data_IF_678049084776
#
_entry.id   IF_678049084776
#
_cell.length_a   1.000
_cell.length_b   1.000
_cell.length_c   1.000
_cell.angle_alpha   90.00
_cell.angle_beta   90.00
_cell.angle_gamma   90.00
#
_symmetry.space_group_name_H-M   'P 1'
#
loop_
_entity.id
_entity.type
_entity.pdbx_description
1 polymer ?
#
# COMPACT_ATOMS: atom_id res chain seq x y z
N UNK A 1 -7.11 1.06 -19.06
CA UNK A 1 -7.27 2.26 -18.06
C UNK A 1 -8.25 2.73 -17.81
N UNK A 2 -9.19 3.02 -19.16
CA UNK A 2 -10.36 3.33 -19.04
C UNK A 2 -11.75 2.31 -17.85
N UNK A 3 -11.30 0.99 -18.17
CA UNK A 3 -11.67 -0.09 -17.38
C UNK A 3 -11.43 0.13 -15.67
N UNK A 4 -10.40 1.00 -15.65
CA UNK A 4 -9.71 0.92 -14.25
C UNK A 4 -10.11 2.65 -13.61
N UNK A 5 -9.93 3.43 -14.56
CA UNK A 5 -9.87 4.36 -14.02
C UNK A 5 -11.23 5.04 -14.36
N UNK A 6 -12.22 4.95 -15.70
CA UNK A 6 -13.13 5.48 -15.99
C UNK A 6 -14.18 5.84 -15.03
N UNK A 7 -15.56 5.41 -15.00
CA UNK A 7 -16.20 5.61 -14.62
C UNK A 7 -16.28 5.35 -12.53
N UNK A 8 -15.08 5.20 -12.59
CA UNK A 8 -15.18 4.67 -11.05
C UNK A 8 -14.65 5.72 -10.38
N UNK A 9 -13.88 6.72 -10.76
CA UNK A 9 -13.59 7.78 -10.61
C UNK A 9 -14.49 9.27 -10.46
N UNK A 10 -14.58 10.60 -9.80
CA UNK A 10 -15.94 11.46 -9.71
C UNK A 10 -15.37 12.44 -10.07
N UNK A 11 -13.91 12.39 -11.00
CA UNK A 11 -13.01 13.29 -11.61
C UNK A 11 -12.29 12.73 -13.17
N UNK A 12 -12.63 13.47 -14.16
CA UNK A 12 -11.60 13.27 -15.35
C UNK A 12 -10.21 13.36 -15.07
N UNK A 13 -9.71 14.04 -14.54
CA UNK A 13 -8.44 14.29 -14.03
C UNK A 13 -7.89 12.86 -12.78
N UNK A 14 -8.62 12.40 -12.54
CA UNK A 14 -8.25 11.41 -12.05
C UNK A 14 -7.49 11.40 -10.43
N UNK A 15 -6.83 12.71 -10.44
CA UNK A 15 -5.94 12.70 -9.25
C UNK A 15 -5.01 14.42 -9.20
N UNK A 16 -6.37 15.05 -10.01
CA UNK A 16 -6.02 16.58 -9.64
C UNK A 16 -5.40 17.28 -8.87
N UNK A 17 -4.50 18.09 -9.11
CA UNK A 17 -3.71 18.76 -8.21
C UNK A 17 -4.25 20.61 -7.76
N UNK A 18 -4.11 20.85 -6.47
CA UNK A 18 -5.11 21.58 -6.37
C UNK A 18 -3.92 22.73 -5.80
N UNK A 19 -4.14 23.73 -6.34
CA UNK A 19 -3.42 24.94 -5.47
C UNK A 19 -3.80 25.87 -4.70
N UNK A 20 -3.05 25.42 -3.47
CA UNK A 20 -3.76 26.92 -2.20
C UNK A 20 -3.33 27.57 -2.04
N UNK A 21 -1.79 27.73 -2.27
CA UNK A 21 -0.92 29.56 -2.63
C UNK A 21 0.20 29.39 -3.72
N UNK A 22 0.74 29.99 -4.02
CA UNK A 22 1.74 29.94 -5.54
C UNK A 22 3.10 28.89 -4.56
N UNK A 23 3.25 28.43 -3.99
CA UNK A 23 3.87 27.98 -3.54
C UNK A 23 3.65 26.08 -2.87
N UNK A 24 2.38 25.55 -2.51
CA UNK A 24 1.79 24.90 -2.22
C UNK A 24 0.72 24.18 -2.63
N UNK A 25 1.20 23.25 -3.12
CA UNK A 25 -0.35 22.10 -3.62
C UNK A 25 -0.49 20.90 -3.22
N UNK A 26 -1.75 20.56 -3.29
CA UNK A 26 -2.39 19.50 -2.75
C UNK A 26 -2.84 18.82 -4.20
N UNK A 27 -1.95 17.32 -4.57
CA UNK A 27 -2.72 15.88 -4.91
C UNK A 27 -3.34 15.31 -4.29
N UNK A 28 -4.49 15.20 -5.23
CA UNK A 28 -6.01 14.77 -4.38
C UNK A 28 -6.48 13.68 -4.80
N UNK A 29 -5.64 12.84 -3.85
CA UNK A 29 -5.90 11.27 -4.65
C UNK A 29 -7.21 10.33 -3.63
N UNK A 30 -8.43 10.96 -3.33
CA UNK A 30 -9.80 10.50 -2.70
C UNK A 30 -11.18 10.49 -4.16
N UNK A 31 -10.85 11.08 -5.00
CA UNK A 31 -11.96 10.77 -5.91
C UNK A 31 -11.87 9.77 -6.76
N UNK A 32 -11.17 8.26 -6.11
CA UNK A 32 -11.68 6.99 -6.23
C UNK A 32 -12.88 6.20 -5.87
N UNK A 33 -13.38 5.37 -5.76
CA UNK A 33 -14.64 4.81 -5.69
C UNK A 33 -14.73 4.45 -3.74
N UNK A 34 -13.95 4.55 -3.26
CA UNK A 34 -13.62 4.48 -1.40
C UNK A 34 -13.11 5.78 -1.06
N UNK A 35 -12.71 6.11 -1.52
CA UNK A 35 -12.33 7.99 -1.81
C UNK A 35 -11.37 7.73 -0.31
N UNK A 36 -10.22 6.33 -0.80
CA UNK A 36 -8.94 6.85 -0.53
C UNK A 36 -7.91 6.29 -1.03
N UNK A 37 -6.59 6.86 -1.12
CA UNK A 37 -5.55 6.83 -1.98
C UNK A 37 -5.12 5.49 -2.84
N UNK A 38 -5.58 4.41 -1.62
CA UNK A 38 -5.62 2.96 -2.03
C UNK A 38 -6.28 2.93 -3.59
N UNK A 39 -7.11 3.56 -3.82
CA UNK A 39 -8.18 3.03 -5.19
C UNK A 39 -7.59 3.44 -6.45
N UNK A 40 -5.74 4.12 -6.10
CA UNK A 40 -5.06 4.17 -7.32
C UNK A 40 -4.53 2.97 -7.73
N UNK A 41 -4.45 2.43 -7.16
CA UNK A 41 -3.65 0.92 -6.92
C UNK A 41 -4.37 0.35 -6.99
N UNK A 42 -5.52 -0.01 -6.04
CA UNK A 42 -6.50 -1.52 -5.88
C UNK A 42 -7.89 -1.52 -7.10
N UNK A 43 -7.68 -0.39 -7.86
CA UNK A 43 -8.85 -0.58 -9.14
C UNK A 43 -7.27 -0.61 -10.16
N UNK A 44 -6.63 -0.86 -10.29
CA UNK A 44 -5.66 -0.97 -11.17
C UNK A 44 -5.27 -2.64 -11.23
N UNK A 45 -4.58 -3.21 -10.06
CA UNK A 45 -4.30 -4.14 -9.57
C UNK A 45 -5.22 -5.56 -10.16
N UNK A 46 -6.40 -5.24 -9.50
CA UNK A 46 -7.15 -6.53 -9.97
C UNK A 46 -7.47 -6.67 -11.87
N UNK A 47 -7.45 -5.65 -12.34
CA UNK A 47 -7.59 -5.58 -13.67
C UNK A 47 -6.37 -6.45 -14.71
N UNK A 48 -5.24 -6.14 -14.27
CA UNK A 48 -3.95 -6.27 -14.78
C UNK A 48 -3.85 -8.17 -13.81
N UNK A 49 -4.31 -8.66 -13.00
CA UNK A 49 -4.20 -9.33 -11.90
C UNK A 49 -5.19 -10.45 -13.06
N UNK A 50 -7.02 -9.96 -13.30
CA UNK A 50 -7.45 -10.39 -13.89
C UNK A 50 -7.70 -11.24 -15.51
N UNK A 51 -6.87 -10.30 -15.95
CA UNK A 51 -6.46 -10.35 -17.12
C UNK A 51 -4.93 -11.56 -17.49
N UNK A 52 -4.00 -11.37 -16.71
CA UNK A 52 -3.29 -12.39 -16.51
C UNK A 52 -3.76 -13.54 -16.21
N UNK A 53 -4.44 -13.75 -15.47
CA UNK A 53 -4.80 -15.33 -14.97
C UNK A 53 -5.81 -15.52 -16.56
N UNK A 54 -6.35 -14.84 -16.84
CA UNK A 54 -7.08 -15.26 -18.35
C UNK A 54 -6.55 -15.98 -19.07
N UNK A 55 -5.70 -15.20 -19.82
CA UNK A 55 -4.53 -15.32 -20.28
C UNK A 55 -3.73 -16.81 -20.16
N UNK A 56 -3.38 -17.06 -18.90
CA UNK A 56 -2.56 -17.88 -18.45
C UNK A 56 -3.39 -19.20 -18.02
N UNK A 57 -4.68 -18.91 -18.09
CA UNK A 57 -6.21 -20.31 -18.24
C UNK A 57 -6.15 -20.32 -19.70
N UNK A 58 -6.31 -19.76 -20.74
CA UNK A 58 -6.47 -20.17 -22.24
C UNK A 58 -5.10 -20.47 -23.03
N UNK A 59 -3.64 -20.71 -22.37
CA UNK A 59 -2.53 -20.94 -23.00
C UNK A 59 -2.53 -22.25 -21.95
N UNK A 60 -3.37 -22.84 -21.05
CA UNK A 60 -3.58 -23.98 -20.52
C UNK A 60 -2.45 -23.96 -19.26
N UNK A 61 -1.55 -22.99 -19.13
CA UNK A 61 -0.28 -23.06 -17.96
C UNK A 61 -1.30 -23.19 -16.51
N UNK A 62 -2.41 -22.92 -16.46
CA UNK A 62 -3.11 -22.43 -15.36
C UNK A 62 -4.87 -23.10 -15.53
N UNK A 63 -4.99 -23.58 -14.11
CA UNK A 63 -6.74 -24.40 -14.69
C UNK A 63 -7.15 -23.95 -12.79
N UNK A 64 -6.91 -23.15 -12.00
CA UNK A 64 -7.38 -22.49 -10.80
C UNK A 64 -7.70 -21.62 -10.91
N UNK A 65 -8.49 -21.16 -9.65
CA UNK A 65 -8.65 -19.58 -9.40
C UNK A 65 -7.85 -19.50 -7.90
N UNK A 66 -8.61 -17.93 -7.80
CA UNK A 66 -7.55 -17.51 -6.83
C UNK A 66 -8.22 -16.81 -5.41
N UNK A 67 -7.96 -17.14 -4.17
CA UNK A 67 -8.62 -16.25 -3.20
C UNK A 67 -7.68 -15.43 -2.47
N UNK A 68 -8.14 -14.23 -2.13
CA UNK A 68 -7.08 -13.36 -2.08
C UNK A 68 -8.09 -12.77 -0.68
N UNK A 69 -6.56 -13.25 0.68
CA UNK A 69 -6.80 -12.51 1.83
C UNK A 69 -6.46 -11.41 1.96
N UNK A 70 -7.00 -10.63 2.52
CA UNK A 70 -6.55 -8.95 3.11
C UNK A 70 -6.98 -8.85 4.63
N UNK A 71 -6.25 -8.50 5.35
CA UNK A 71 -6.17 -8.52 7.07
C UNK A 71 -5.84 -6.95 6.39
N UNK A 72 -7.46 -5.40 7.40
CA UNK A 72 -7.63 -4.75 7.00
C UNK A 72 -7.67 -3.53 8.22
N UNK A 73 -7.43 -2.91 8.71
CA UNK A 73 -7.51 -1.75 9.49
C UNK A 73 -8.80 -0.59 9.42
N UNK A 74 -9.29 -0.93 7.87
CA UNK A 74 -10.45 -0.17 7.13
C UNK A 74 -9.74 0.13 5.71
N UNK A 75 -8.93 0.94 5.09
CA UNK A 75 -9.50 1.48 3.69
C UNK A 75 -8.99 0.34 2.69
N UNK A 76 -8.14 -0.16 2.54
CA UNK A 76 -7.42 -1.32 2.17
C UNK A 76 -8.35 -2.67 2.02
N UNK A 77 -9.25 -2.43 2.95
CA UNK A 77 -10.27 -4.06 3.01
C UNK A 77 -11.27 -3.50 1.98
N UNK A 78 -11.74 -2.12 1.98
CA UNK A 78 -12.88 -1.57 1.09
C UNK A 78 -12.11 -1.34 -0.05
N UNK A 79 -11.21 -0.37 -0.44
CA UNK A 79 -10.58 -0.52 -1.73
C UNK A 79 -10.57 -1.99 -2.29
N UNK A 80 -10.01 -3.29 -1.47
CA UNK A 80 -10.05 -3.78 -2.67
C UNK A 80 -11.13 -4.89 -2.58
N UNK A 81 -12.08 -5.05 -1.55
CA UNK A 81 -13.58 -5.43 -1.99
C UNK A 81 -13.99 -4.82 -3.39
N UNK A 82 -14.07 -3.76 -3.28
CA UNK A 82 -14.19 -2.93 -4.25
C UNK A 82 -13.76 -2.99 -6.16
N UNK A 83 -12.35 -3.11 -5.67
CA UNK A 83 -11.75 -3.51 -7.01
C UNK A 83 -11.87 -4.66 -7.62
N UNK A 84 -12.03 -5.88 -7.00
CA UNK A 84 -11.98 -7.22 -7.14
C UNK A 84 -13.02 -7.75 -7.31
N UNK A 85 -14.24 -7.29 -6.86
CA UNK A 85 -15.74 -7.14 -7.14
C UNK A 85 -15.69 -7.91 -8.49
N UNK A 86 -16.54 -9.41 -8.20
CA UNK A 86 -17.26 -9.81 -9.56
C UNK A 86 -15.74 -9.84 -10.89
N UNK A 87 -14.74 -10.38 -10.09
CA UNK A 87 -13.82 -10.42 -11.19
C UNK A 87 -13.81 -12.35 -11.29
N UNK A 88 -13.76 -12.45 -12.40
CA UNK A 88 -13.74 -13.66 -12.63
C UNK A 88 -13.08 -14.44 -12.54
N UNK A 89 -12.53 -16.04 -11.97
CA UNK A 89 -11.80 -16.52 -11.35
C UNK A 89 -11.09 -16.11 -9.92
N UNK A 90 -11.39 -15.42 -8.89
CA UNK A 90 -11.00 -14.64 -7.70
C UNK A 90 -12.32 -14.91 -6.72
N UNK A 91 -11.82 -15.19 -5.85
CA UNK A 91 -12.37 -14.80 -4.57
C UNK A 91 -11.87 -13.76 -3.25
N UNK A 92 -12.50 -12.79 -2.79
CA UNK A 92 -11.79 -12.13 -1.81
C UNK A 92 -12.86 -12.09 -0.31
N UNK A 93 -11.56 -12.52 0.72
CA UNK A 93 -12.51 -12.27 1.76
C UNK A 93 -11.43 -11.23 2.35
N UNK A 94 -11.83 -10.34 3.19
CA UNK A 94 -11.12 -9.33 3.67
C UNK A 94 -11.25 -9.51 5.45
N UNK A 95 -10.38 -9.60 6.22
CA UNK A 95 -10.57 -9.62 7.82
C UNK A 95 -10.15 -8.43 8.42
N UNK A 96 -11.49 -7.71 9.31
CA UNK A 96 -11.06 -6.49 10.21
C UNK A 96 -11.19 -6.58 11.46
N UNK A 97 -10.95 -6.06 12.51
CA UNK A 97 -11.06 -6.29 14.11
C UNK A 97 -12.36 -5.59 14.22
N UNK A 98 -12.89 -6.71 14.92
CA UNK A 98 -14.18 -6.30 15.38
C UNK A 98 -14.66 -4.76 16.44
N UNK A 99 -15.05 -3.51 16.15
CA UNK A 99 -14.89 -2.55 16.65
C UNK A 99 -13.36 -1.60 16.10
N UNK A 100 -12.72 -2.26 15.51
CA UNK A 100 -10.99 -1.93 15.41
C UNK A 100 -11.57 -1.18 13.89
N UNK A 101 -12.60 -0.46 13.53
CA UNK A 101 -12.37 0.31 12.27
C UNK A 101 -13.57 1.21 12.24
N UNK A 102 -13.29 2.70 12.21
CA UNK A 102 -14.23 3.55 12.07
C UNK A 102 -15.65 3.17 11.53
N UNK A 103 -17.23 3.72 11.91
CA UNK A 103 -18.24 3.72 11.38
C UNK A 103 -18.64 3.85 9.91
N UNK A 104 -17.59 4.75 9.43
CA UNK A 104 -17.61 4.70 7.90
C UNK A 104 -17.06 3.37 7.16
N UNK A 105 -16.00 3.02 7.13
CA UNK A 105 -15.15 1.63 6.80
C UNK A 105 -15.94 0.38 7.21
N UNK A 106 -16.72 0.26 8.39
CA UNK A 106 -16.82 -0.67 9.01
C UNK A 106 -18.36 -0.90 7.68
N UNK A 107 -19.34 0.07 7.61
CA UNK A 107 -20.37 0.33 6.80
C UNK A 107 -19.96 0.35 5.16
N UNK A 108 -18.98 0.50 4.80
CA UNK A 108 -18.55 0.55 3.40
C UNK A 108 -18.37 -0.99 3.15
N UNK A 109 -17.48 -1.77 3.84
CA UNK A 109 -17.52 -3.29 4.11
C UNK A 109 -18.91 -4.30 3.94
N UNK A 110 -19.44 -3.65 4.89
CA UNK A 110 -20.59 -4.52 5.68
C UNK A 110 -21.56 -4.28 4.23
N UNK A 111 -21.72 -3.44 3.37
CA UNK A 111 -22.48 -3.00 2.58
C UNK A 111 -21.82 -3.67 0.86
N UNK A 112 -20.88 -4.01 1.17
CA UNK A 112 -20.44 -4.48 0.09
C UNK A 112 -20.89 -5.64 -0.94
N UNK A 113 -21.41 -5.00 -2.06
CA UNK A 113 -22.08 -5.84 -3.34
C UNK A 113 -21.11 -7.05 -4.07
N UNK A 114 -21.25 -7.92 -4.28
CA UNK A 114 -20.44 -8.83 -5.43
C UNK A 114 -20.62 -9.95 -5.18
N UNK A 115 -20.78 -11.07 -5.99
CA UNK A 115 -21.28 -12.52 -5.83
C UNK A 115 -19.49 -13.61 -5.39
N UNK A 116 -18.54 -12.98 -5.21
CA UNK A 116 -17.19 -13.36 -5.03
C UNK A 116 -16.93 -12.69 -3.58
N UNK A 117 -17.02 -11.88 -2.96
CA UNK A 117 -16.08 -10.61 -1.83
C UNK A 117 -17.55 -11.45 -0.52
N UNK A 118 -15.92 -11.60 0.21
CA UNK A 118 -16.32 -11.99 1.80
C UNK A 118 -15.50 -11.58 2.81
N UNK A 119 -16.60 -10.44 3.57
CA UNK A 119 -16.12 -10.18 4.99
C UNK A 119 -16.15 -10.61 6.09
N UNK A 120 -15.45 -10.72 6.92
CA UNK A 120 -15.18 -11.06 8.13
C UNK A 120 -14.66 -10.43 9.36
N UNK A 121 -15.69 -10.10 10.55
CA UNK A 121 -14.90 -9.05 11.46
C UNK A 121 -13.97 -10.61 12.60
N UNK A 122 -13.16 -10.11 13.43
CA UNK A 122 -12.23 -10.92 14.17
C UNK A 122 -12.32 -10.01 15.28
N UNK A 123 -12.80 -11.20 16.31
CA UNK A 123 -12.67 -10.74 17.70
C UNK A 123 -11.22 -10.54 17.86
N UNK A 124 -10.45 -9.09 18.34
CA UNK A 124 -8.76 -8.93 18.79
C UNK A 124 -8.89 -7.46 17.94
N UNK A 125 -7.61 -7.24 17.57
CA UNK A 125 -7.21 -6.28 17.29
C UNK A 125 -6.60 -6.29 15.62
N UNK A 126 -6.00 -5.30 15.14
CA UNK A 126 -5.10 -5.35 13.69
C UNK A 126 -4.18 -6.91 13.48
N UNK A 127 -3.42 -6.54 14.29
CA UNK A 127 -2.16 -7.45 14.53
C UNK A 127 -2.54 -8.59 14.92
N UNK A 128 -3.94 -8.97 15.17
CA UNK A 128 -4.45 -10.63 15.36
C UNK A 128 -4.90 -10.63 13.70
N UNK A 129 -5.57 -9.71 13.52
CA UNK A 129 -6.00 -10.20 11.82
C UNK A 129 -5.01 -10.39 11.23
N UNK A 130 -3.87 -9.59 10.82
CA UNK A 130 -2.44 -9.84 10.44
C UNK A 130 -1.92 -11.20 10.52
N UNK A 131 -1.65 -11.60 11.83
CA UNK A 131 -1.49 -12.77 12.43
C UNK A 131 -1.64 -13.72 11.96
N UNK A 132 -3.58 -13.41 12.18
CA UNK A 132 -4.54 -15.17 11.23
C UNK A 132 -4.33 -14.78 10.23
N UNK A 133 -4.47 -14.33 8.78
CA UNK A 133 -4.20 -13.95 7.75
C UNK A 133 -2.11 -14.90 7.49
N UNK A 134 -1.07 -14.68 8.15
CA UNK A 134 -0.32 -14.76 8.12
C UNK A 134 0.12 -16.44 8.26
N UNK A 135 -0.56 -17.10 9.20
CA UNK A 135 -0.95 -18.26 9.81
C UNK A 135 -1.70 -19.37 9.02
N UNK A 136 -2.79 -18.51 8.30
CA UNK A 136 -3.36 -19.43 6.92
C UNK A 136 -2.12 -19.74 6.04
N UNK A 137 -1.88 -18.44 5.89
CA UNK A 137 -0.48 -18.63 4.42
C UNK A 137 0.32 -19.64 4.50
N UNK A 138 0.88 -20.02 6.26
CA UNK A 138 1.60 -20.52 6.23
C UNK A 138 1.15 -22.19 6.52
N UNK A 139 0.11 -22.29 6.69
CA UNK A 139 -0.48 -23.63 7.01
C UNK A 139 -0.85 -24.83 5.64
N UNK A 140 0.30 -25.26 5.40
CA UNK A 140 0.05 -26.61 4.73
C UNK A 140 -0.77 -27.58 4.17
N UNK A 141 -1.41 -27.89 5.77
CA UNK A 141 -2.74 -28.33 5.01
C UNK A 141 -3.58 -27.68 4.51
N UNK A 142 -4.06 -26.04 4.91
CA UNK A 142 -4.95 -25.54 4.09
C UNK A 142 -4.59 -25.74 2.50
N UNK A 143 -3.39 -24.89 2.44
CA UNK A 143 -2.96 -24.79 0.85
C UNK A 143 -3.29 -26.17 0.37
N UNK A 144 -3.09 -27.35 0.76
CA UNK A 144 -2.89 -28.85 -0.21
C UNK A 144 -4.70 -28.97 -0.45
N UNK A 145 -5.94 -28.57 0.96
CA UNK A 145 -7.10 -28.63 0.97
C UNK A 145 -7.49 -27.45 -0.39
N UNK A 146 -7.10 -26.53 -0.32
CA UNK A 146 -7.83 -25.27 -1.26
C UNK A 146 -6.62 -25.84 -3.01
N UNK A 147 -6.01 -26.37 -2.78
CA UNK A 147 -5.26 -26.92 -3.79
C UNK A 147 -6.15 -28.31 -4.66
N UNK A 148 -7.13 -29.10 -3.73
CA UNK A 148 -7.92 -30.09 -4.18
C UNK A 148 -9.11 -29.04 -4.89
N UNK A 149 -9.40 -28.14 -4.45
CA UNK A 149 -10.35 -27.72 -5.18
C UNK A 149 -9.98 -26.26 -5.89
N UNK A 150 -8.57 -27.01 -6.48
CA UNK A 150 -8.14 -25.73 -7.87
C UNK A 150 -7.83 -24.30 -7.60
N UNK A 151 -7.94 -23.88 -5.96
CA UNK A 151 -7.85 -22.54 -5.45
C UNK A 151 -6.43 -22.44 -4.75
N UNK A 152 -5.94 -21.43 -4.83
CA UNK A 152 -4.97 -20.78 -4.73
C UNK A 152 -4.73 -19.19 -3.78
N UNK A 153 -4.01 -19.24 -2.71
CA UNK A 153 -4.04 -18.31 -1.47
C UNK A 153 -3.28 -17.26 -2.46
N UNK A 154 -3.43 -16.33 -2.41
CA UNK A 154 -2.60 -14.93 -2.66
C UNK A 154 -3.27 -13.40 -1.37
N UNK A 155 -2.44 -12.38 -1.71
CA UNK A 155 -2.63 -10.99 -1.02
C UNK A 155 -3.03 -10.23 -1.64
N UNK A 156 -3.52 -8.99 -1.23
CA UNK A 156 -3.63 -8.17 -2.13
C UNK A 156 -2.85 -6.44 -0.99
N UNK A 157 -2.49 -6.92 0.27
CA UNK A 157 -1.88 -6.09 1.05
C UNK A 157 -1.10 -5.30 -0.06
N UNK A 158 -0.27 -4.42 1.51
CA UNK A 158 0.81 -3.15 0.38
C UNK A 158 2.14 -3.83 -0.35
N UNK A 159 2.25 -4.83 0.76
CA UNK A 159 3.61 -5.91 0.18
C UNK A 159 3.24 -6.17 -1.43
N UNK A 160 2.21 -6.44 -1.75
CA UNK A 160 2.18 -6.37 -3.24
C UNK A 160 2.83 -5.07 -4.27
N UNK A 161 3.29 -6.13 -5.08
CA UNK A 161 3.85 -4.98 -5.76
C UNK A 161 2.92 -3.82 -6.88
N UNK A 162 1.80 -4.92 -7.19
CA UNK A 162 0.73 -4.07 -7.81
C UNK A 162 0.16 -3.47 -7.24
N UNK A 163 0.44 -3.18 -6.07
CA UNK A 163 -0.04 -1.99 -4.91
C UNK A 163 0.82 -0.72 -4.86
N UNK A 164 1.84 -0.90 -5.46
CA UNK A 164 3.68 -0.32 -5.55
C UNK A 164 3.52 0.60 -6.87
N UNK A 165 3.32 -0.07 -7.96
CA UNK A 165 3.68 0.37 -9.33
C UNK A 165 2.25 1.59 -9.58
N UNK A 166 1.24 1.55 -9.50
CA UNK A 166 0.30 2.22 -9.91
C UNK A 166 0.46 3.73 -9.20
N UNK A 167 0.77 3.77 -8.00
CA UNK A 167 0.81 4.91 -7.35
C UNK A 167 2.67 5.41 -7.69
N UNK A 168 3.58 4.81 -8.76
CA UNK A 168 4.51 6.33 -9.36
C UNK A 168 3.82 7.02 -10.56
N UNK A 169 2.74 6.89 -11.35
CA UNK A 169 2.25 7.29 -11.87
C UNK A 169 1.44 8.32 -11.94
N UNK A 170 1.17 8.46 -10.32
CA UNK A 170 0.58 10.20 -9.91
C UNK A 170 1.43 11.46 -9.71
N UNK A 171 2.55 10.59 -9.47
CA UNK A 171 3.80 11.51 -9.16
C UNK A 171 3.98 12.24 -10.35
N UNK A 172 4.46 11.40 -11.66
CA UNK A 172 4.60 12.10 -12.97
C UNK A 172 3.28 12.97 -13.53
N UNK A 173 1.81 12.60 -13.09
CA UNK A 173 1.17 13.05 -13.31
C UNK A 173 0.85 14.39 -12.95
N UNK A 174 1.01 14.64 -11.81
CA UNK A 174 0.96 15.67 -10.55
C UNK A 174 2.28 16.45 -11.04
N UNK A 175 3.46 15.90 -11.41
CA UNK A 175 4.71 17.08 -12.13
C UNK A 175 4.18 17.74 -13.22
N UNK A 176 3.58 16.92 -14.18
CA UNK A 176 2.81 17.60 -15.45
C UNK A 176 1.98 18.32 -15.12
N UNK A 177 0.97 18.18 -14.54
CA UNK A 177 0.10 18.99 -14.45
C UNK A 177 0.63 21.11 -13.82
N UNK A 178 1.39 20.58 -12.79
CA UNK A 178 2.00 21.75 -12.47
C UNK A 178 2.93 22.11 -13.24
N UNK A 179 3.49 21.81 -14.27
CA UNK A 179 4.58 22.01 -15.49
C UNK A 179 3.76 22.66 -16.68
N UNK A 180 2.50 21.96 -17.09
CA UNK A 180 1.37 22.74 -17.67
C UNK A 180 0.78 23.82 -17.32
N UNK A 181 0.11 23.87 -16.23
CA UNK A 181 -0.45 24.89 -15.72
C UNK A 181 0.70 26.50 -15.61
N UNK A 182 1.62 26.22 -15.58
CA UNK A 182 2.59 27.15 -15.25
C UNK A 182 2.98 27.37 -14.24
N UNK A 183 3.17 26.75 -13.28
CA UNK A 183 3.24 26.30 -11.37
C UNK A 183 4.72 26.63 -11.27
N UNK A 184 4.97 25.43 -11.96
CA UNK A 184 6.75 25.32 -12.60
C UNK A 184 7.03 25.46 -13.68
N UNK A 185 8.86 25.15 -13.70
CA UNK A 185 9.09 24.96 -15.02
C UNK A 185 9.74 23.99 -15.05
N UNK A 186 9.74 23.07 -16.20
CA UNK A 186 10.34 21.71 -16.52
C UNK A 186 11.92 21.96 -16.28
N UNK A 187 12.31 20.94 -14.87
CA UNK A 187 13.62 20.69 -14.41
C UNK A 187 13.53 21.63 -12.76
N UNK A 188 12.50 22.32 -12.42
CA UNK A 188 12.06 22.44 -11.08
C UNK A 188 12.40 20.97 -9.77
N UNK A 189 12.63 21.19 -8.88
CA UNK A 189 12.72 20.58 -7.59
C UNK A 189 11.08 20.90 -7.02
N UNK A 190 10.93 19.24 -6.88
CA UNK A 190 9.64 19.47 -5.96
C UNK A 190 9.84 18.78 -4.88
N UNK A 191 9.20 19.18 -3.45
CA UNK A 191 9.17 18.63 -2.52
C UNK A 191 8.17 18.17 -2.29
N UNK A 192 7.96 16.70 -1.85
CA UNK A 192 6.96 16.36 -1.50
C UNK A 192 6.41 15.65 -0.07
N UNK A 193 5.64 16.01 0.87
CA UNK A 193 5.27 15.97 1.76
C UNK A 193 4.04 14.31 1.66
N UNK A 194 4.13 13.58 2.20
CA UNK A 194 3.14 12.47 2.00
C UNK A 194 3.18 11.48 3.99
N UNK A 195 1.90 11.74 4.03
CA UNK A 195 1.10 11.06 5.51
C UNK A 195 1.62 9.63 4.88
N UNK A 196 2.57 9.11 6.00
CA UNK A 196 3.11 7.42 6.06
C UNK A 196 3.21 6.83 7.05
N UNK A 197 2.21 5.65 6.67
CA UNK A 197 2.39 4.28 7.66
C UNK A 197 2.97 3.21 7.04
N UNK A 198 2.50 2.51 6.25
CA UNK A 198 3.13 0.89 5.40
C UNK A 198 4.33 1.69 4.44
N UNK A 199 4.95 3.13 4.66
CA UNK A 199 5.84 3.29 3.86
C UNK A 199 5.75 3.38 2.18
N UNK A 200 4.65 2.79 1.35
CA UNK A 200 4.15 2.05 0.46
C UNK A 200 3.89 3.40 -0.87
N UNK A 201 3.26 4.92 -1.02
CA UNK A 201 2.79 5.59 -1.06
C UNK A 201 4.63 6.40 -1.09
N UNK A 202 4.95 6.87 -0.04
CA UNK A 202 5.97 7.54 -0.28
C UNK A 202 7.71 6.84 -1.22
N UNK A 203 7.40 5.20 -0.68
CA UNK A 203 8.45 4.68 -1.78
C UNK A 203 7.95 4.64 -3.28
N UNK A 204 6.98 5.01 -3.46
CA UNK A 204 6.39 5.38 -4.70
C UNK A 204 7.42 6.40 -5.69
N UNK A 205 7.05 7.55 -4.80
CA UNK A 205 7.75 8.75 -4.55
C UNK A 205 9.12 8.31 -5.11
N UNK A 206 9.81 8.12 -3.59
CA UNK A 206 11.00 7.50 -4.30
C UNK A 206 11.20 7.44 -5.73
N UNK A 207 10.80 6.30 -6.10
CA UNK A 207 11.08 5.64 -7.43
C UNK A 207 10.47 6.46 -8.21
N UNK A 208 10.08 6.83 -8.18
CA UNK A 208 10.10 8.17 -9.42
C UNK A 208 11.00 9.46 -9.33
N UNK A 209 11.49 9.27 -8.38
CA UNK A 209 12.88 10.80 -8.28
C UNK A 209 13.96 9.85 -8.59
N UNK A 210 13.90 8.26 -8.53
CA UNK A 210 15.65 7.48 -9.18
C UNK A 210 14.79 6.99 -10.53
N UNK A 211 13.51 6.95 -11.39
CA UNK A 211 13.37 7.32 -12.45
C UNK A 211 13.65 8.37 -13.36
N UNK A 212 13.73 10.18 -12.52
CA UNK A 212 14.52 11.04 -12.97
C UNK A 212 13.44 12.05 -12.65
N UNK A 213 12.41 12.09 -12.37
CA UNK A 213 11.45 13.02 -11.96
C UNK A 213 12.08 13.49 -11.17
N UNK A 214 11.87 14.89 -10.90
CA UNK A 214 12.41 16.49 -10.57
C UNK A 214 12.10 16.39 -8.84
N UNK A 215 12.56 15.64 -8.22
CA UNK A 215 11.90 15.62 -6.92
C UNK A 215 12.88 15.66 -6.16
N UNK A 216 12.59 17.24 -5.02
CA UNK A 216 13.51 17.47 -3.91
C UNK A 216 13.95 16.74 -2.76
N UNK A 217 13.21 17.15 -2.01
CA UNK A 217 13.22 16.13 -0.46
C UNK A 217 12.01 15.66 -0.15
N UNK A 218 11.59 14.36 0.19
CA UNK A 218 10.55 13.32 0.63
C UNK A 218 10.05 13.61 1.89
N UNK A 219 9.30 14.24 2.08
CA UNK A 219 8.93 14.56 3.78
C UNK A 219 7.56 13.78 3.62
N UNK A 220 8.38 12.37 5.13
CA UNK A 220 7.61 11.37 5.59
C UNK A 220 6.60 11.92 6.84
N UNK A 221 5.59 12.66 6.95
CA UNK A 221 4.96 12.85 7.76
C UNK A 221 3.98 11.37 8.35
N UNK A 222 4.20 11.75 9.84
CA UNK A 222 3.72 10.64 10.62
C UNK A 222 2.59 11.71 11.45
N UNK A 223 1.77 10.76 11.52
CA UNK A 223 0.63 10.85 13.08
C UNK A 223 1.84 10.15 14.55
N UNK A 224 0.94 10.22 15.51
CA UNK A 224 1.56 9.83 17.12
C UNK A 224 2.06 8.63 17.07
N UNK A 225 1.50 7.97 15.98
CA UNK A 225 2.66 6.43 15.83
C UNK A 225 3.79 6.42 14.54
N UNK A 226 4.89 7.49 15.36
CA UNK A 226 5.68 8.05 14.63
C UNK A 226 7.30 7.22 14.73
N UNK A 227 7.18 6.09 14.62
CA UNK A 227 8.04 4.93 14.55
C UNK A 227 9.02 5.22 13.09
N UNK A 228 8.57 5.89 12.15
CA UNK A 228 9.36 6.11 10.94
C UNK A 228 10.10 7.84 11.11
N UNK A 229 9.62 8.46 11.91
CA UNK A 229 10.03 10.14 12.04
C UNK A 229 11.18 9.52 12.96
N UNK A 230 11.40 8.76 13.99
CA UNK A 230 12.24 8.39 14.78
C UNK A 230 13.31 7.29 13.96
N UNK A 231 12.90 6.54 13.21
CA UNK A 231 14.16 5.83 12.49
C UNK A 231 14.94 7.25 11.12
N UNK A 232 13.88 7.81 10.33
CA UNK A 232 14.57 8.77 9.43
C UNK A 232 15.43 9.61 10.18
N UNK A 233 15.44 9.85 11.85
CA UNK A 233 16.00 11.07 12.56
C UNK A 233 17.19 10.61 12.87
N UNK A 234 17.39 8.61 13.86
CA UNK A 234 18.01 8.45 14.48
C UNK A 234 18.78 7.24 13.84
N UNK A 235 18.00 6.49 12.55
CA UNK A 235 19.06 5.41 11.88
C UNK A 235 18.20 4.16 12.45
N UNK A 236 17.78 4.17 13.96
CA UNK A 236 17.31 3.06 14.75
C UNK A 236 15.67 2.83 14.68
N UNK A 237 15.36 1.67 14.10
CA UNK A 237 13.73 1.29 13.97
C UNK A 237 13.78 0.32 15.28
N UNK A 238 12.83 0.73 15.94
CA UNK A 238 12.23 0.33 17.29
C UNK A 238 10.56 0.18 17.11
N UNK A 239 10.30 -0.95 16.89
CA UNK A 239 8.83 -1.52 17.20
C UNK A 239 8.33 -1.52 18.68
N UNK A 240 9.34 -1.91 19.96
CA UNK A 240 8.85 -1.78 21.35
C UNK A 240 8.35 -0.26 21.07
N UNK A 241 6.98 -0.01 21.44
CA UNK A 241 6.42 1.38 21.68
C UNK A 241 5.18 1.05 21.97
N UNK A 242 4.29 2.42 22.84
CA UNK A 242 2.79 2.36 22.82
C UNK A 242 2.17 2.32 21.57
N UNK A 243 1.23 1.79 21.22
CA UNK A 243 0.27 1.69 20.17
C UNK A 243 -0.81 3.17 20.34
N UNK A 244 -1.30 3.92 19.67
CA UNK A 244 -1.80 5.20 20.05
C UNK A 244 -3.05 4.57 18.88
N UNK A 245 -4.43 4.82 18.76
CA UNK A 245 -5.65 5.11 18.62
C UNK A 245 -5.54 6.51 17.97
N UNK A 246 -5.78 7.01 16.76
CA UNK A 246 -5.65 8.09 16.02
C UNK A 246 -6.85 8.22 15.23
N UNK A 247 -7.06 9.81 14.96
CA UNK A 247 -8.00 10.09 14.12
C UNK A 247 -7.93 9.88 11.89
N UNK A 248 -6.81 9.49 11.87
CA UNK A 248 -5.75 8.89 11.04
C UNK A 248 -5.45 7.26 10.99
N UNK A 249 -6.51 6.63 11.28
CA UNK A 249 -6.36 5.01 11.75
C UNK A 249 -5.40 4.20 10.92
N UNK A 250 -5.87 4.63 9.74
CA UNK A 250 -4.56 3.78 8.02
C UNK A 250 -3.00 3.98 8.33
N UNK A 251 -2.96 5.20 9.34
CA UNK A 251 -1.59 5.68 9.28
C UNK A 251 -0.95 5.11 11.04
N UNK A 252 -1.91 4.32 11.76
CA UNK A 252 -1.91 4.05 12.79
C UNK A 252 -0.86 2.13 12.70
N UNK A 253 0.54 2.61 12.44
CA UNK A 253 1.10 1.61 11.89
C UNK A 253 2.80 1.57 12.97
N UNK A 254 3.01 0.60 13.71
CA UNK A 254 4.50 0.40 13.94
C UNK A 254 5.42 -0.57 13.61
N UNK A 255 4.88 -1.51 12.51
CA UNK A 255 5.59 -1.97 11.35
C UNK A 255 5.43 -1.86 10.07
N UNK A 256 6.29 -0.68 9.31
CA UNK A 256 6.35 -0.17 8.31
C UNK A 256 6.35 -1.13 7.32
N UNK A 257 5.53 -1.97 6.46
CA UNK A 257 5.74 -3.38 5.39
C UNK A 257 6.38 -2.58 4.11
N UNK A 258 6.83 -1.37 3.77
CA UNK A 258 7.83 -1.43 3.01
C UNK A 258 8.88 -0.95 2.67
N UNK A 259 9.05 -0.48 4.28
CA UNK A 259 10.56 0.40 4.50
C UNK A 259 11.63 -0.87 3.84
N UNK A 260 11.59 -2.10 4.22
CA UNK A 260 12.33 -2.82 3.70
C UNK A 260 12.59 -2.81 1.99
N UNK A 261 11.64 -2.59 1.87
CA UNK A 261 12.29 -2.67 0.17
C UNK A 261 12.86 -1.05 0.34
N UNK A 262 13.07 -0.26 0.86
CA UNK A 262 13.65 1.18 1.25
C UNK A 262 15.43 1.10 1.14
N UNK A 263 15.25 0.61 2.33
CA UNK A 263 16.46 -0.45 2.86
C UNK A 263 17.13 -1.18 1.75
N UNK A 264 16.48 -2.12 0.62
CA UNK A 264 16.99 -3.30 -0.05
C UNK A 264 17.68 -1.87 -0.72
N UNK A 265 17.36 -1.10 -1.31
CA UNK A 265 17.76 0.30 -2.59
C UNK A 265 19.08 1.06 -1.77
N UNK A 266 19.08 1.67 -0.27
CA UNK A 266 19.80 2.10 0.47
C UNK A 266 21.45 1.38 0.88
N UNK A 267 20.80 0.21 0.69
CA UNK A 267 21.92 -1.15 1.41
C UNK A 267 22.61 -1.68 -0.20
N UNK A 268 22.61 -0.44 -1.18
CA UNK A 268 23.23 -1.06 -2.65
C UNK A 268 22.21 -2.51 -3.71
N UNK A 269 21.09 -2.80 -3.18
CA UNK A 269 20.49 -3.87 -3.35
C UNK A 269 21.29 -4.74 -2.61
N UNK A 270 22.31 -5.47 -1.49
CA UNK A 270 22.41 -6.30 -0.94
C UNK A 270 20.62 -7.00 0.44
N UNK A 271 20.98 -8.04 -0.24
CA UNK A 271 19.90 -8.92 0.25
C UNK A 271 20.26 -9.46 1.90
N UNK A 272 21.69 -9.60 1.64
CA UNK A 272 21.38 -10.44 3.23
C UNK A 272 21.74 -9.00 4.59
N UNK A 273 21.82 -7.79 4.15
CA UNK A 273 21.97 -6.89 5.10
C UNK A 273 20.28 -6.44 5.05
N UNK A 274 19.78 -6.48 4.65
CA UNK A 274 18.22 -6.27 4.80
C UNK A 274 17.44 -7.15 5.72
N UNK A 275 18.06 -9.08 5.27
CA UNK A 275 17.41 -9.72 5.67
C UNK A 275 18.06 -10.06 7.58
N UNK A 276 19.08 -9.34 7.72
CA UNK A 276 19.60 -9.27 9.20
C UNK A 276 19.22 -8.02 9.73
N UNK A 277 18.93 -6.90 9.18
CA UNK A 277 17.56 -5.95 9.85
C UNK A 277 16.24 -6.77 9.83
N UNK A 278 15.78 -7.20 9.47
CA UNK A 278 14.11 -7.75 9.12
C UNK A 278 14.60 -9.23 10.44
N UNK A 279 15.24 -9.89 10.52
CA UNK A 279 15.75 -10.67 11.76
C UNK A 279 16.09 -10.09 12.82
N UNK A 280 16.71 -9.13 13.26
CA UNK A 280 16.68 -8.28 14.51
C UNK A 280 15.14 -7.21 14.78
N UNK A 281 14.50 -6.99 14.14
CA UNK A 281 13.16 -6.70 14.16
C UNK A 281 12.30 -8.03 14.74
N UNK A 282 12.67 -8.79 14.63
CA UNK A 282 11.57 -9.67 14.59
C UNK A 282 12.01 -10.23 15.55
N UNK A 283 13.39 -10.59 15.86
CA UNK A 283 13.82 -11.08 17.33
C UNK A 283 13.89 -10.23 18.21
N UNK A 284 14.74 -9.32 18.30
CA UNK A 284 15.00 -8.30 19.05
C UNK A 284 13.87 -6.77 19.13
N UNK A 285 13.29 -6.90 18.62
CA UNK A 285 12.45 -5.19 18.51
C UNK A 285 12.74 -4.89 17.62
N UNK A 286 14.06 -4.36 17.42
CA UNK A 286 14.98 -3.23 16.83
C UNK A 286 15.71 -3.74 15.89
N UNK A 287 16.29 -2.75 15.02
CA UNK A 287 17.97 -2.37 14.41
C UNK A 287 18.20 -1.00 14.15
N UNK A 288 19.58 -0.90 13.72
CA UNK A 288 19.88 0.00 13.56
C UNK A 288 20.65 0.39 12.24
N UNK A 289 20.50 1.28 11.38
CA UNK A 289 21.22 1.14 10.09
C UNK A 289 22.72 1.99 10.74
N UNK A 290 23.73 2.13 9.59
CA UNK A 290 25.02 2.43 9.84
C UNK A 290 24.85 4.45 9.41
N UNK A 291 26.04 4.74 10.16
CA UNK A 291 25.78 6.52 9.75
C UNK A 291 26.03 6.44 8.60
N UNK A 292 26.77 6.10 7.81
CA UNK A 292 26.61 6.07 6.17
C UNK A 292 25.37 6.22 5.78
N UNK A 293 24.51 5.18 6.16
CA UNK A 293 23.29 5.44 5.44
C UNK A 293 22.09 5.78 6.05
N UNK A 294 22.19 6.14 7.23
CA UNK A 294 21.51 7.47 8.46
C UNK A 294 21.96 8.67 7.11
N UNK A 295 23.00 9.24 6.93
CA UNK A 295 23.39 10.28 6.07
C UNK A 295 22.74 10.28 4.56
N UNK A 296 22.74 8.91 3.98
CA UNK A 296 21.76 9.36 2.72
C UNK A 296 20.60 9.37 3.12
N UNK A 297 20.15 8.91 3.79
CA UNK A 297 18.31 8.63 3.92
C UNK A 297 18.36 9.95 4.40
N UNK A 298 18.68 11.13 5.12
CA UNK A 298 19.06 12.58 5.30
C UNK A 298 19.06 13.57 3.84
N UNK A 299 19.82 13.12 3.09
CA UNK A 299 19.85 13.71 2.00
C UNK A 299 18.68 13.42 1.02
N UNK A 300 18.07 12.12 1.23
CA UNK A 300 16.49 12.26 -0.09
C UNK A 300 15.47 13.01 0.74
#
# INVERSE_FOLDING_TARGET
>A
MEATYGAAFDTEDICPVTSLDEKTHVLELWHGPTSAFKDMALQCLPNFFSESARKLREEGVIDHTFLILVATSGDTGKAALEGFKDKDGIQIAVMYPDGGVSDIQYKQMATQEGSNVNVWAVSGNFDDCQTGVKHLFAKEQLAERLGEQKMYLTSANSINWGRLLPQIVYYFSAYADLAASGEIQVGDKLNVAVPTGNFGNILACYYAKRMGLPIGRLICASNRNDVLTEFLTTGTYNRKREFHLTNTPSMDILISSNLERYLFELFGREARAVAYCMYRLNEGGEYSVTAEALDQIREE
#
